data_IF_901293478070
#
_entry.id   IF_901293478070
#
_cell.length_a   1.000
_cell.length_b   1.000
_cell.length_c   1.000
_cell.angle_alpha   90.00
_cell.angle_beta   90.00
_cell.angle_gamma   90.00
#
_symmetry.space_group_name_H-M   'P 1'
#
loop_
_entity.id
_entity.type
_entity.pdbx_description
1 polymer ?
#
# COMPACT_ATOMS: atom_id res chain seq x y z
N UNK A 1 -42.91 -28.43 35.18
CA UNK A 1 -42.39 -27.86 33.60
C UNK A 1 -43.22 -26.62 33.94
N UNK A 2 -42.42 -25.47 34.34
CA UNK A 2 -42.45 -24.17 34.23
C UNK A 2 -42.96 -23.79 32.74
N UNK A 3 -44.17 -22.92 32.07
CA UNK A 3 -44.68 -22.38 31.51
C UNK A 3 -43.63 -21.91 31.23
N UNK A 4 -43.22 -21.43 29.96
CA UNK A 4 -42.85 -20.14 29.04
C UNK A 4 -43.42 -19.34 29.16
N UNK A 5 -43.58 -18.15 29.69
CA UNK A 5 -44.42 -17.10 29.36
C UNK A 5 -44.42 -16.02 28.21
N UNK A 6 -45.30 -15.92 27.68
CA UNK A 6 -45.11 -15.12 26.18
C UNK A 6 -44.50 -13.94 26.55
N UNK A 7 -43.88 -13.12 27.65
CA UNK A 7 -43.04 -12.20 28.23
C UNK A 7 -41.84 -13.02 27.93
N UNK A 8 -41.22 -14.23 28.50
CA UNK A 8 -39.81 -14.48 28.22
C UNK A 8 -39.58 -14.88 26.69
N UNK A 9 -40.66 -15.11 25.80
CA UNK A 9 -40.31 -15.02 24.46
C UNK A 9 -39.82 -14.20 23.78
N UNK A 10 -40.82 -13.51 24.22
CA UNK A 10 -40.57 -12.14 23.53
C UNK A 10 -39.12 -11.31 23.83
N UNK A 11 -38.66 -11.43 25.12
CA UNK A 11 -37.60 -11.32 25.59
C UNK A 11 -36.33 -11.64 24.65
N UNK A 12 -36.42 -13.39 24.67
CA UNK A 12 -35.85 -14.38 23.94
C UNK A 12 -35.50 -13.67 22.62
N UNK A 13 -36.38 -13.24 21.24
CA UNK A 13 -36.21 -13.03 20.55
C UNK A 13 -36.15 -11.83 20.31
N UNK A 14 -35.66 -10.94 21.26
CA UNK A 14 -35.31 -9.71 21.26
C UNK A 14 -33.70 -9.83 21.42
N UNK A 15 -33.08 -10.30 22.48
CA UNK A 15 -32.18 -10.39 22.13
C UNK A 15 -31.30 -11.24 21.52
N UNK A 16 -31.69 -12.91 20.46
CA UNK A 16 -31.58 -13.01 19.50
C UNK A 16 -31.30 -12.08 18.39
N UNK A 17 -32.22 -11.58 18.42
CA UNK A 17 -32.32 -10.41 17.29
C UNK A 17 -31.03 -9.43 16.79
N UNK A 18 -30.88 -8.78 18.54
CA UNK A 18 -29.67 -7.83 18.82
C UNK A 18 -28.57 -8.67 18.71
N UNK A 19 -28.17 -9.69 18.87
CA UNK A 19 -26.71 -10.39 18.66
C UNK A 19 -26.91 -10.71 17.48
N UNK A 20 -27.81 -11.13 16.57
CA UNK A 20 -27.97 -11.40 15.11
C UNK A 20 -27.37 -10.28 14.17
N UNK A 21 -28.22 -8.81 14.29
CA UNK A 21 -27.49 -7.74 14.15
C UNK A 21 -26.00 -7.10 14.75
N UNK A 22 -25.96 -7.35 15.85
CA UNK A 22 -24.08 -6.94 16.03
C UNK A 22 -23.18 -8.33 15.22
N UNK A 23 -23.55 -9.32 14.99
CA UNK A 23 -22.51 -10.86 14.37
C UNK A 23 -22.89 -9.78 12.99
N UNK A 24 -24.36 -9.20 12.30
CA UNK A 24 -24.44 -8.91 11.00
C UNK A 24 -23.15 -7.70 10.85
N UNK A 25 -23.27 -6.38 11.22
CA UNK A 25 -22.40 -5.56 11.66
C UNK A 25 -21.16 -5.83 11.66
N UNK A 26 -20.34 -6.39 12.48
CA UNK A 26 -19.28 -6.76 12.48
C UNK A 26 -18.39 -7.79 11.16
N UNK A 27 -19.41 -8.86 10.35
CA UNK A 27 -18.98 -9.01 9.21
C UNK A 27 -19.14 -8.48 8.11
N UNK A 28 -20.22 -7.26 8.21
CA UNK A 28 -19.94 -5.80 7.28
C UNK A 28 -18.80 -4.92 7.61
N UNK A 29 -18.20 -4.88 8.66
CA UNK A 29 -17.23 -3.73 9.25
C UNK A 29 -15.99 -4.92 8.36
N UNK A 30 -15.66 -5.96 8.31
CA UNK A 30 -14.49 -6.66 8.06
C UNK A 30 -14.69 -7.21 6.19
N UNK A 31 -15.90 -7.46 6.07
CA UNK A 31 -15.69 -7.10 3.90
C UNK A 31 -15.30 -5.57 3.64
N UNK A 32 -16.11 -4.77 4.49
CA UNK A 32 -15.51 -2.97 4.46
C UNK A 32 -14.21 -2.78 4.58
N UNK A 33 -13.51 -3.37 6.04
CA UNK A 33 -11.72 -3.32 5.47
C UNK A 33 -11.34 -3.83 4.47
N UNK A 34 -11.94 -5.17 4.27
CA UNK A 34 -11.23 -6.07 2.54
C UNK A 34 -11.45 -4.97 1.56
N UNK A 35 -12.48 -4.48 1.05
CA UNK A 35 -12.53 -3.53 0.38
C UNK A 35 -11.93 -2.59 0.40
N UNK A 36 -11.67 -1.83 1.63
CA UNK A 36 -10.89 -0.97 1.11
C UNK A 36 -9.21 -0.81 1.04
N UNK A 37 -8.70 -2.22 1.38
CA UNK A 37 -7.22 -2.94 1.77
C UNK A 37 -7.28 -2.95 0.03
N UNK A 38 -7.95 -3.69 -0.45
CA UNK A 38 -7.97 -3.99 -2.31
C UNK A 38 -7.57 -2.89 -3.39
N UNK A 39 -8.88 -1.98 -2.75
CA UNK A 39 -8.48 -0.25 -3.44
C UNK A 39 -7.58 0.25 -3.34
N UNK A 40 -7.10 0.09 -2.20
CA UNK A 40 -5.49 0.32 -2.06
C UNK A 40 -4.35 0.00 -2.63
N UNK A 41 -4.22 -1.20 -2.64
CA UNK A 41 -3.97 -2.24 -3.74
C UNK A 41 -3.97 -1.74 -5.11
N UNK A 42 -4.78 -1.66 -5.71
CA UNK A 42 -5.26 -1.06 -6.47
C UNK A 42 -4.88 0.32 -6.99
N UNK A 43 -4.84 0.81 -6.61
CA UNK A 43 -4.49 2.89 -6.67
C UNK A 43 -3.05 2.66 -6.96
N UNK A 44 -2.47 2.02 -5.78
CA UNK A 44 -0.73 1.70 -6.42
C UNK A 44 0.08 1.31 -7.54
N UNK A 45 -1.22 -0.05 -7.94
CA UNK A 45 -1.01 -0.84 -9.19
C UNK A 45 -1.27 0.55 -10.49
N UNK A 46 -2.14 1.41 -10.36
CA UNK A 46 -2.46 2.19 -10.83
C UNK A 46 -1.24 3.08 -10.92
N UNK A 47 -0.77 4.01 -9.88
CA UNK A 47 0.48 4.96 -10.16
C UNK A 47 1.58 4.23 -9.83
N UNK A 48 2.12 2.72 -10.16
CA UNK A 48 3.18 2.21 -10.57
C UNK A 48 2.75 2.34 -12.65
N UNK A 49 2.06 1.88 -12.59
CA UNK A 49 1.25 1.76 -14.29
C UNK A 49 1.45 2.98 -15.22
N UNK A 50 1.05 4.01 -14.37
CA UNK A 50 0.90 5.16 -15.06
C UNK A 50 2.63 5.83 -14.74
N UNK A 51 3.36 5.21 -13.85
CA UNK A 51 4.98 5.92 -14.13
C UNK A 51 5.73 4.83 -15.19
N UNK A 52 5.05 3.88 -15.56
CA UNK A 52 5.83 3.12 -16.48
C UNK A 52 5.10 3.77 -17.91
N UNK A 53 4.13 4.18 -17.66
CA UNK A 53 3.52 4.76 -19.12
C UNK A 53 3.86 6.21 -19.69
N UNK A 54 4.67 6.76 -18.42
CA UNK A 54 5.43 8.26 -18.68
C UNK A 54 6.50 7.59 -19.11
N UNK A 55 7.03 6.76 -18.95
CA UNK A 55 8.72 6.42 -19.54
C UNK A 55 8.53 5.78 -20.66
N UNK A 56 7.46 5.23 -20.88
CA UNK A 56 7.27 4.79 -22.12
C UNK A 56 7.42 5.56 -23.58
N UNK A 57 6.61 6.68 -23.18
CA UNK A 57 6.91 7.91 -24.62
C UNK A 57 7.32 8.59 -24.62
N UNK A 58 8.63 8.79 -24.12
CA UNK A 58 10.37 9.07 -24.71
C UNK A 58 10.87 7.82 -24.70
N UNK A 59 10.54 6.31 -25.33
CA UNK A 59 11.12 5.42 -25.80
C UNK A 59 12.10 5.17 -24.89
N UNK A 60 12.04 5.22 -23.29
CA UNK A 60 13.03 4.95 -22.27
C UNK A 60 12.58 3.58 -21.38
N UNK A 61 13.55 3.00 -21.19
CA UNK A 61 13.72 1.51 -20.90
C UNK A 61 13.22 1.40 -19.88
N UNK A 62 12.66 0.44 -19.30
CA UNK A 62 12.50 0.32 -17.34
C UNK A 62 13.95 -0.61 -17.36
N UNK A 63 14.27 -1.72 -18.09
CA UNK A 63 15.12 -2.26 -18.19
C UNK A 63 16.55 -1.65 -17.87
N UNK A 64 16.58 -0.57 -18.77
CA UNK A 64 17.88 0.39 -18.97
C UNK A 64 18.31 1.07 -17.86
N UNK A 65 16.68 1.67 -17.33
CA UNK A 65 17.11 2.46 -16.35
C UNK A 65 17.71 1.39 -14.86
N UNK A 66 16.77 -0.09 -14.89
CA UNK A 66 17.15 -0.63 -13.63
C UNK A 66 18.83 -0.97 -14.15
N UNK A 67 19.25 -1.32 -15.04
CA UNK A 67 20.79 -1.58 -15.49
C UNK A 67 21.71 -0.04 -15.07
N UNK A 68 21.33 1.28 -15.33
CA UNK A 68 21.97 2.11 -14.13
C UNK A 68 21.60 2.33 -12.87
N UNK A 69 20.87 2.16 -12.54
CA UNK A 69 20.37 2.03 -10.79
C UNK A 69 21.24 0.75 -10.29
N UNK A 70 21.70 -0.57 -11.33
CA UNK A 70 22.89 -1.14 -10.29
C UNK A 70 23.84 -0.87 -10.66
N UNK A 71 24.33 0.10 -11.48
CA UNK A 71 25.40 0.34 -11.84
C UNK A 71 25.98 0.19 -13.11
N UNK A 72 25.42 -1.14 -13.36
CA UNK A 72 25.78 -2.11 -14.74
C UNK A 72 26.27 -1.46 -16.49
N UNK A 73 25.68 -0.43 -16.32
CA UNK A 73 26.09 1.17 -17.19
C UNK A 73 25.95 2.17 -16.35
N UNK A 74 26.61 3.29 -17.53
CA UNK A 74 26.73 4.54 -16.62
C UNK A 74 25.61 5.47 -17.34
N UNK A 75 25.20 5.98 -16.06
CA UNK A 75 23.89 7.15 -16.23
C UNK A 75 24.26 8.20 -17.17
N UNK A 76 23.43 8.61 -18.29
CA UNK A 76 23.45 9.61 -19.23
C UNK A 76 22.78 10.49 -18.71
N UNK A 77 23.37 11.74 -19.46
CA UNK A 77 22.55 13.08 -19.43
C UNK A 77 20.54 13.16 -19.67
N UNK A 78 20.29 12.45 -20.36
CA UNK A 78 19.16 11.93 -20.73
C UNK A 78 18.29 11.34 -20.23
N UNK A 79 19.15 10.61 -19.36
CA UNK A 79 18.34 9.77 -18.42
C UNK A 79 18.70 10.03 -16.42
N UNK A 80 19.31 11.47 -15.87
CA UNK A 80 19.45 12.27 -15.27
C UNK A 80 18.39 12.51 -14.45
N UNK A 81 17.81 12.99 -14.83
CA UNK A 81 16.36 13.58 -14.96
C UNK A 81 15.68 12.34 -14.19
N UNK A 82 15.31 11.77 -15.10
CA UNK A 82 14.33 10.54 -15.19
C UNK A 82 14.77 9.58 -13.93
N UNK A 83 15.77 9.21 -13.66
CA UNK A 83 16.16 8.52 -12.49
C UNK A 83 15.84 9.45 -11.43
N UNK A 84 16.04 10.90 -10.94
CA UNK A 84 15.56 11.45 -10.03
C UNK A 84 14.16 11.51 -9.64
N UNK A 85 13.38 11.70 -10.88
CA UNK A 85 11.87 11.77 -10.94
C UNK A 85 11.41 9.82 -10.39
N UNK A 86 11.90 9.03 -10.90
CA UNK A 86 11.22 7.71 -10.85
C UNK A 86 11.86 7.23 -8.85
N UNK A 87 12.89 7.74 -8.45
CA UNK A 87 13.22 7.85 -7.10
C UNK A 87 12.48 8.19 -6.03
N UNK A 88 12.03 9.68 -6.86
CA UNK A 88 10.88 11.03 -6.10
C UNK A 88 9.78 10.16 -5.76
N UNK A 89 9.15 9.33 -7.18
CA UNK A 89 7.95 8.42 -6.51
C UNK A 89 8.24 7.26 -6.20
N UNK A 90 9.04 6.57 -6.18
CA UNK A 90 9.52 5.40 -4.93
C UNK A 90 9.12 5.36 -3.35
N UNK A 91 9.99 7.18 -3.17
CA UNK A 91 9.73 7.48 -2.03
C UNK A 91 8.27 7.60 -1.38
N UNK A 92 7.37 8.86 -2.16
CA UNK A 92 5.85 8.77 -2.21
C UNK A 92 5.34 7.39 -1.61
N UNK A 93 5.64 6.47 -2.67
CA UNK A 93 5.00 5.18 -2.38
C UNK A 93 5.35 4.17 -0.84
N UNK A 94 6.21 4.36 -0.84
CA UNK A 94 7.29 4.19 0.44
C UNK A 94 6.80 4.84 2.02
N UNK A 95 6.31 6.28 1.44
CA UNK A 95 5.87 6.83 2.51
C UNK A 95 4.21 6.45 2.82
N UNK A 96 3.56 6.13 2.05
CA UNK A 96 2.22 5.87 1.85
C UNK A 96 2.08 4.46 2.50
N UNK A 97 3.18 4.42 1.87
CA UNK A 97 3.47 2.40 2.77
C UNK A 97 3.60 2.29 4.02
N UNK A 98 4.50 3.32 5.11
CA UNK A 98 4.78 3.39 6.18
C UNK A 98 3.38 4.00 6.71
N UNK A 99 1.98 4.94 6.25
CA UNK A 99 1.21 5.30 6.76
C UNK A 99 0.17 4.61 6.87
N UNK A 100 -0.15 3.53 5.74
CA UNK A 100 -1.14 2.53 5.72
C UNK A 100 -0.25 1.04 6.88
N UNK A 101 0.64 0.68 7.12
CA UNK A 101 1.09 0.08 8.07
C UNK A 101 1.05 0.23 9.42
N UNK A 102 1.24 2.14 9.46
CA UNK A 102 1.15 2.95 10.76
C UNK A 102 -0.42 2.84 11.22
N UNK A 103 -1.67 2.94 10.18
CA UNK A 103 -2.64 2.66 10.51
C UNK A 103 -3.28 1.48 10.89
N UNK A 104 -2.65 0.41 10.64
CA UNK A 104 -2.86 -1.41 10.86
C UNK A 104 -3.30 -1.80 9.80
N UNK A 105 -3.28 -0.95 8.78
CA UNK A 105 -4.36 -1.37 7.33
C UNK A 105 -2.96 -2.51 6.13
N UNK A 106 -1.83 -2.47 6.97
CA UNK A 106 -1.01 -3.73 6.02
C UNK A 106 -0.42 -4.58 7.05
N UNK A 107 -0.19 -6.13 6.11
CA UNK A 107 -0.16 -7.06 6.88
C UNK A 107 1.26 -6.95 7.59
N UNK A 108 1.79 -7.37 8.63
CA UNK A 108 3.66 -7.67 8.81
C UNK A 108 4.11 -7.81 8.15
N UNK A 109 4.02 -8.73 7.06
CA UNK A 109 4.76 -9.78 6.25
C UNK A 109 4.76 -9.17 5.16
N UNK A 110 3.91 -8.06 4.73
CA UNK A 110 3.63 -7.31 3.41
C UNK A 110 4.66 -6.12 3.55
N UNK A 111 5.04 -5.54 5.09
CA UNK A 111 5.44 -4.24 5.66
C UNK A 111 6.78 -4.72 5.45
N UNK A 112 7.63 -5.97 6.18
CA UNK A 112 8.43 -6.35 6.15
C UNK A 112 9.04 -7.17 4.74
N UNK A 113 8.58 -7.20 3.77
CA UNK A 113 8.65 -7.33 2.05
C UNK A 113 9.02 -5.52 2.10
N UNK A 114 8.66 -4.90 1.84
CA UNK A 114 8.44 -3.13 1.76
C UNK A 114 10.00 -2.48 2.42
N UNK A 115 9.93 -3.14 3.78
CA UNK A 115 11.15 -2.74 4.52
C UNK A 115 12.40 -2.96 3.41
N UNK A 116 12.40 -4.14 3.03
CA UNK A 116 13.05 -5.21 2.62
C UNK A 116 13.61 -4.25 0.71
N UNK A 117 12.79 -3.73 -0.15
CA UNK A 117 12.56 -2.72 -0.73
C UNK A 117 12.92 -1.66 -0.54
N UNK A 118 12.75 -0.83 0.13
CA UNK A 118 13.36 0.47 0.88
C UNK A 118 14.74 0.37 0.57
N UNK A 119 15.28 -0.70 1.68
CA UNK A 119 16.79 -1.03 1.48
C UNK A 119 17.20 -1.08 0.64
N UNK A 120 16.89 -1.61 -0.48
CA UNK A 120 17.70 -2.20 -1.84
C UNK A 120 17.93 -0.82 -3.09
N UNK A 121 16.45 -0.39 -2.15
CA UNK A 121 16.30 1.00 -2.83
C UNK A 121 17.23 2.38 -2.70
N UNK A 122 17.45 2.02 -1.66
CA UNK A 122 18.54 3.63 -0.63
C UNK A 122 19.88 2.89 -0.78
N UNK A 123 20.39 1.45 -1.14
CA UNK A 123 21.38 1.38 -1.72
C UNK A 123 22.23 1.62 -2.91
N UNK A 124 21.25 2.39 -4.37
CA UNK A 124 21.64 3.16 -5.08
C UNK A 124 21.89 4.14 -5.15
N UNK A 125 23.06 4.39 -5.29
CA UNK A 125 23.71 5.81 -5.19
C UNK A 125 23.31 6.72 -5.54
N UNK A 126 22.55 7.50 -6.48
CA UNK A 126 21.74 8.60 -7.23
C UNK A 126 20.20 7.98 -5.96
N UNK A 127 19.94 7.40 -5.47
CA UNK A 127 18.85 7.06 -4.36
C UNK A 127 18.59 8.00 -3.43
N UNK A 128 19.81 7.70 -2.39
CA UNK A 128 20.71 8.58 -1.24
C UNK A 128 20.20 10.40 -1.30
N UNK A 129 20.72 10.25 -2.12
CA UNK A 129 20.69 12.48 -2.26
C UNK A 129 18.97 12.76 -2.24
N UNK A 130 18.31 11.85 -2.86
CA UNK A 130 16.63 12.68 -3.49
C UNK A 130 16.10 11.56 -2.04
N UNK A 131 16.40 10.96 -1.03
CA UNK A 131 16.11 10.66 -0.21
C UNK A 131 16.52 11.31 1.35
N UNK A 132 17.83 11.68 1.26
CA UNK A 132 18.36 13.09 1.94
C UNK A 132 18.28 14.41 2.33
N UNK A 133 17.70 14.89 0.84
CA UNK A 133 16.58 16.28 0.08
C UNK A 133 15.20 15.80 1.07
N UNK A 134 14.70 14.82 0.91
CA UNK A 134 12.80 14.50 1.60
C UNK A 134 12.71 14.09 2.69
N UNK A 135 13.93 13.53 3.74
CA UNK A 135 13.82 13.68 5.09
C UNK A 135 14.29 15.05 5.74
N UNK A 136 14.46 16.10 5.43
CA UNK A 136 14.18 17.46 5.69
C UNK A 136 13.22 18.12 5.61
N UNK A 137 12.59 17.71 4.59
CA UNK A 137 10.73 18.26 4.91
C UNK A 137 9.77 17.75 5.48
#
# INVERSE_FOLDING_TARGET
MKKLDIQDLIQLLGMVGIIGSLIFVGLEMRQSQRIALAGQQALRTQFFLDGVDALSEPQKSIQKLTEMSLGDIPVTEDYEWVLENVMHRNWWIFENDFVQYDLGLMDENVWQAKLNAMAAVYNFCFARPVYDARRIL
#
